data_IF_553007821885
#
_entry.id   IF_553007821885
#
_cell.length_a   1.000
_cell.length_b   1.000
_cell.length_c   1.000
_cell.angle_alpha   90.00
_cell.angle_beta   90.00
_cell.angle_gamma   90.00
#
_symmetry.space_group_name_H-M   'P 1'
#
loop_
_entity.id
_entity.type
_entity.pdbx_description
1 polymer ?
#
# COMPACT_ATOMS: atom_id res chain seq x y z
N UNK A 1 -3.47 0.60 -29.87
CA UNK A 1 -3.56 1.02 -28.31
C UNK A 1 -1.77 0.14 -28.66
N UNK A 2 -0.74 0.73 -28.13
CA UNK A 2 0.75 0.29 -28.13
C UNK A 2 1.32 -1.33 -27.43
N UNK A 3 1.33 -2.21 -27.49
CA UNK A 3 1.49 -3.34 -26.41
C UNK A 3 1.94 -3.19 -24.81
N UNK A 4 3.23 -1.83 -25.05
CA UNK A 4 3.73 -1.98 -23.84
C UNK A 4 3.34 -1.06 -23.08
N UNK A 5 1.69 -0.25 -23.34
CA UNK A 5 0.99 0.34 -22.54
C UNK A 5 -0.22 -0.45 -21.90
N UNK A 6 -0.70 -1.49 -22.41
CA UNK A 6 -1.54 -2.47 -21.97
C UNK A 6 -0.56 -3.22 -20.41
N UNK A 7 0.79 -3.47 -20.83
CA UNK A 7 1.77 -4.25 -19.66
C UNK A 7 1.72 -3.28 -18.65
N UNK A 8 2.49 -1.88 -19.03
CA UNK A 8 2.12 -0.95 -18.12
C UNK A 8 1.00 -0.60 -16.50
N UNK A 9 -0.44 -0.46 -17.69
CA UNK A 9 -1.89 -0.65 -16.99
C UNK A 9 -1.83 -1.75 -15.70
N UNK A 10 -1.23 -2.96 -16.84
CA UNK A 10 -1.36 -4.10 -15.69
C UNK A 10 -0.78 -4.23 -14.63
N UNK A 11 0.71 -3.22 -14.52
CA UNK A 11 1.80 -3.27 -13.45
C UNK A 11 1.48 -2.66 -12.43
N UNK A 12 0.75 -0.67 -13.10
CA UNK A 12 -0.13 -0.13 -12.45
C UNK A 12 -1.52 -0.60 -11.32
N UNK A 13 -2.49 -1.39 -11.76
CA UNK A 13 -3.21 -2.30 -11.04
C UNK A 13 -2.72 -3.18 -10.35
N UNK A 14 -1.45 -3.93 -10.82
CA UNK A 14 -0.72 -4.64 -9.81
C UNK A 14 -0.66 -3.94 -8.49
N UNK A 15 0.69 -3.00 -8.93
CA UNK A 15 0.70 -2.05 -7.60
C UNK A 15 -0.13 -1.64 -6.49
N UNK A 16 -1.25 -1.32 -7.22
CA UNK A 16 -2.32 -0.73 -6.26
C UNK A 16 -3.32 -1.87 -5.32
N UNK A 17 -3.10 -3.43 -6.22
CA UNK A 17 -3.99 -4.30 -5.87
C UNK A 17 -2.53 -4.61 -4.48
N UNK A 18 -1.48 -4.49 -5.02
CA UNK A 18 -0.32 -5.44 -3.63
C UNK A 18 -0.58 -4.28 -2.64
N UNK A 19 -0.44 -2.94 -2.52
CA UNK A 19 -0.67 -2.29 -1.73
C UNK A 19 -2.31 -2.61 -0.89
N UNK A 20 -3.10 -2.60 -1.32
CA UNK A 20 -4.07 -3.07 -0.75
C UNK A 20 -3.81 -4.49 0.56
N UNK A 21 -3.77 -5.42 -0.38
CA UNK A 21 -3.13 -6.74 -0.14
C UNK A 21 -1.93 -6.40 1.18
N UNK A 22 -1.15 -5.62 1.23
CA UNK A 22 0.06 -5.95 2.33
C UNK A 22 -0.93 -4.55 3.29
N UNK A 23 -1.71 -4.25 3.18
CA UNK A 23 -2.51 -3.10 4.10
C UNK A 23 -3.06 -4.18 5.13
N UNK A 24 -4.00 -4.76 4.31
CA UNK A 24 -5.10 -6.10 4.99
C UNK A 24 -4.04 -6.77 5.45
N UNK A 25 -3.28 -7.60 5.16
CA UNK A 25 -2.05 -8.26 5.66
C UNK A 25 -1.23 -7.75 7.30
N UNK A 26 -1.15 -6.46 7.12
CA UNK A 26 -0.59 -5.82 8.14
C UNK A 26 -1.98 -5.72 9.08
N UNK A 27 -2.89 -5.31 8.94
CA UNK A 27 -3.66 -5.08 10.00
C UNK A 27 -4.21 -6.41 10.51
N UNK A 28 -4.16 -7.48 9.83
CA UNK A 28 -4.72 -8.64 10.35
C UNK A 28 -3.45 -9.60 11.16
N UNK A 29 -2.71 -9.09 10.74
CA UNK A 29 -1.26 -9.87 11.91
C UNK A 29 -1.14 -8.63 13.02
N UNK A 30 -1.60 -7.38 12.85
CA UNK A 30 -1.35 -6.57 14.01
C UNK A 30 -2.52 -6.71 15.19
N UNK A 31 -4.09 -7.25 14.27
CA UNK A 31 -5.00 -7.45 15.26
C UNK A 31 -4.54 -8.60 16.11
N UNK A 32 -3.65 -9.96 15.64
CA UNK A 32 -3.31 -11.02 15.88
C UNK A 32 -2.50 -11.06 17.02
N UNK A 33 -1.87 -9.90 16.93
CA UNK A 33 -0.37 -9.70 18.19
C UNK A 33 -1.48 -8.59 18.78
N UNK A 34 -1.80 -8.15 18.97
CA UNK A 34 -2.82 -7.79 19.96
C UNK A 34 -3.92 -8.80 21.17
N UNK A 35 -4.31 -9.47 19.58
CA UNK A 35 -5.19 -10.71 20.66
C UNK A 35 -4.25 -11.80 21.21
N UNK A 36 -3.00 -12.10 20.91
CA UNK A 36 -2.05 -13.11 21.48
C UNK A 36 -1.54 -12.19 22.61
N UNK A 37 -1.09 -10.98 22.38
CA UNK A 37 -0.25 -10.00 23.74
C UNK A 37 -1.43 -10.01 24.81
N UNK A 38 -2.80 -9.98 24.56
CA UNK A 38 -4.02 -9.89 26.05
C UNK A 38 -3.99 -11.62 26.41
N UNK A 39 -3.98 -12.76 25.64
CA UNK A 39 -4.53 -13.74 26.12
C UNK A 39 -2.87 -14.32 27.38
N UNK A 40 -1.61 -13.73 26.36
CA UNK A 40 -0.20 -13.86 27.18
C UNK A 40 -0.16 -13.04 27.96
N UNK A 41 0.27 -13.26 29.28
CA UNK A 41 1.06 -12.79 30.59
C UNK A 41 2.09 -12.18 30.11
N UNK A 42 1.63 -10.79 30.60
CA UNK A 42 3.03 -9.61 30.04
C UNK A 42 2.45 -8.22 30.56
N UNK A 43 1.49 -7.67 30.61
CA UNK A 43 0.77 -6.19 30.80
C UNK A 43 0.54 -5.71 32.04
N UNK A 44 1.31 -6.04 32.79
CA UNK A 44 1.14 -5.93 34.62
C UNK A 44 1.61 -4.88 35.16
N UNK A 45 3.09 -4.21 33.83
CA UNK A 45 4.08 -3.62 34.32
C UNK A 45 4.18 -2.63 33.35
N UNK A 46 4.06 -2.39 31.68
CA UNK A 46 4.24 -1.51 30.98
C UNK A 46 3.43 -0.78 30.74
N UNK A 47 4.16 0.18 30.11
CA UNK A 47 3.71 1.92 30.08
C UNK A 47 2.67 1.35 28.37
N UNK A 48 1.79 1.82 28.70
CA UNK A 48 0.17 2.28 28.07
C UNK A 48 0.93 2.58 26.52
N UNK A 49 1.70 3.86 26.76
CA UNK A 49 1.83 4.27 25.61
C UNK A 49 3.06 3.65 25.01
N UNK A 50 3.29 2.53 25.07
CA UNK A 50 4.58 2.08 24.50
C UNK A 50 4.29 0.76 24.20
N UNK A 51 3.31 0.08 24.54
CA UNK A 51 2.04 -0.79 23.99
C UNK A 51 1.59 -0.31 22.77
N UNK A 52 0.91 0.81 23.06
CA UNK A 52 0.19 1.22 21.83
C UNK A 52 1.02 2.04 20.15
N UNK A 53 1.92 2.72 21.07
CA UNK A 53 2.69 2.46 19.96
C UNK A 53 4.06 1.21 18.97
N UNK A 54 3.96 0.19 19.62
CA UNK A 54 4.62 -0.59 19.40
C UNK A 54 3.66 -1.38 18.37
N UNK A 55 2.01 -1.24 18.69
CA UNK A 55 1.19 -2.16 17.59
C UNK A 55 0.59 -1.01 16.87
N UNK A 56 0.34 -0.19 17.09
CA UNK A 56 0.49 1.31 15.81
C UNK A 56 1.62 1.44 14.91
N UNK A 57 2.49 1.39 15.43
CA UNK A 57 3.82 1.86 14.24
C UNK A 57 3.95 0.85 12.92
N UNK A 58 4.37 -0.13 13.53
CA UNK A 58 3.84 -1.70 11.86
C UNK A 58 2.69 -0.78 10.91
N UNK A 59 1.45 -0.11 11.51
CA UNK A 59 0.05 0.08 10.70
C UNK A 59 0.69 1.07 10.43
N UNK A 60 1.16 2.20 10.88
CA UNK A 60 1.55 3.69 10.20
C UNK A 60 2.55 3.49 8.95
N UNK A 61 3.43 2.75 9.03
CA UNK A 61 4.38 1.85 7.87
C UNK A 61 3.58 1.43 6.88
N UNK A 62 2.48 0.52 7.14
CA UNK A 62 2.07 -0.07 6.06
C UNK A 62 1.57 1.15 5.46
N UNK A 63 0.41 1.76 5.81
CA UNK A 63 -0.24 2.87 5.07
C UNK A 63 0.43 3.79 4.75
N UNK A 64 1.85 3.98 5.03
CA UNK A 64 3.13 4.78 3.89
C UNK A 64 3.40 3.84 2.98
N UNK A 65 3.48 2.27 2.71
CA UNK A 65 3.89 1.38 1.93
C UNK A 65 2.64 1.55 0.94
N UNK A 66 1.57 1.61 1.79
CA UNK A 66 0.07 1.17 0.78
C UNK A 66 -0.42 2.78 -0.53
N UNK A 67 0.53 3.71 0.66
CA UNK A 67 0.09 5.42 -0.22
C UNK A 67 0.78 5.13 -1.29
N UNK A 68 2.55 4.74 -0.65
CA UNK A 68 3.39 4.55 -2.03
C UNK A 68 3.21 4.02 -3.27
N UNK A 69 2.61 2.58 -3.07
CA UNK A 69 2.32 1.90 -4.37
C UNK A 69 1.27 2.33 -4.99
N UNK A 70 0.33 2.60 -4.04
CA UNK A 70 -1.02 3.53 -5.18
C UNK A 70 -0.63 4.55 -5.50
N UNK A 71 0.06 5.48 -5.16
CA UNK A 71 0.86 7.22 -5.43
C UNK A 71 1.38 6.48 -6.78
N UNK A 72 2.47 5.38 -6.90
CA UNK A 72 3.11 4.99 -7.82
C UNK A 72 2.44 4.16 -9.15
N UNK A 73 1.16 3.61 -8.91
CA UNK A 73 -0.25 2.84 -9.73
C UNK A 73 -0.31 4.24 -10.60
N UNK A 74 -1.12 5.42 -9.66
CA UNK A 74 -1.23 6.30 -10.46
C UNK A 74 -0.64 7.50 -11.68
N UNK A 75 0.68 7.15 -10.86
CA UNK A 75 1.84 7.99 -11.81
C UNK A 75 2.20 7.14 -12.77
N UNK A 76 2.12 6.02 -13.26
CA UNK A 76 2.09 5.14 -14.37
C UNK A 76 0.86 5.02 -14.82
N UNK A 77 -0.29 5.24 -14.51
CA UNK A 77 -1.58 6.02 -15.77
C UNK A 77 -1.86 7.15 -15.92
N UNK A 78 -1.38 8.18 -15.22
CA UNK A 78 -1.04 9.34 -15.53
C UNK A 78 0.02 9.87 -16.71
N UNK A 79 1.32 9.30 -16.77
CA UNK A 79 2.32 9.07 -17.59
C UNK A 79 1.39 8.60 -19.34
N UNK A 80 0.83 7.37 -18.94
CA UNK A 80 0.88 6.78 -20.31
C UNK A 80 -0.77 7.44 -20.85
N UNK A 81 -1.63 8.36 -20.23
CA UNK A 81 -2.17 9.08 -20.71
C UNK A 81 -1.92 10.46 -21.16
N UNK A 82 -1.10 10.84 -20.81
CA UNK A 82 -0.13 11.97 -20.85
C UNK A 82 0.60 11.84 -22.27
N UNK A 83 1.01 10.18 -22.37
CA UNK A 83 2.07 9.71 -23.54
C UNK A 83 0.86 9.48 -24.81
N UNK A 84 -0.49 9.05 -24.63
CA UNK A 84 -1.54 9.06 -25.63
C UNK A 84 -1.78 10.20 -26.59
N UNK A 85 -2.45 11.62 -25.30
CA UNK A 85 -2.59 12.54 -26.04
C UNK A 85 -1.28 13.15 -26.88
N UNK A 86 -0.01 13.29 -26.25
CA UNK A 86 1.05 13.46 -26.93
C UNK A 86 1.06 12.95 -28.34
N UNK A 87 0.98 11.34 -28.38
CA UNK A 87 0.94 10.84 -29.82
C UNK A 87 -0.32 10.96 -30.37
N UNK A 88 -1.46 11.75 -29.81
CA UNK A 88 -2.32 12.26 -30.87
C UNK A 88 -2.24 13.18 -31.30
N UNK A 89 -1.94 14.38 -30.43
CA UNK A 89 -1.33 16.05 -30.96
C UNK A 89 -0.35 15.92 -32.31
N UNK A 90 0.94 15.28 -31.83
CA UNK A 90 2.01 14.72 -32.95
C UNK A 90 1.21 14.36 -34.63
N UNK A 91 0.27 13.35 -34.52
CA UNK A 91 -0.38 12.68 -35.96
C UNK A 91 -1.18 14.04 -36.51
N UNK A 92 -1.68 14.79 -35.56
CA UNK A 92 -2.12 16.38 -36.75
C UNK A 92 -0.84 16.97 -36.84
#
# INVERSE_FOLDING_TARGET
>A
MNNNYKVLKFIGIGCKILGIIALIGLILTTAAKIASDGVGMGLVNQNPIFILFNNLFPIYIGVFQFLFLYGIGELIYLLIDIKLDLDEIKKE
#
